data_IF_170030406081
#
_entry.id   IF_170030406081
#
_cell.length_a   1.000
_cell.length_b   1.000
_cell.length_c   1.000
_cell.angle_alpha   90.00
_cell.angle_beta   90.00
_cell.angle_gamma   90.00
#
_symmetry.space_group_name_H-M   'P 1'
#
loop_
_entity.id
_entity.type
_entity.pdbx_description
1 polymer ?
#
# COMPACT_ATOMS: atom_id res chain seq x y z
N UNK A 1 -27.65 7.02 -3.77
CA UNK A 1 -28.11 6.83 -2.53
C UNK A 1 -27.61 5.21 -2.45
N UNK A 2 -26.21 4.83 -2.24
CA UNK A 2 -25.47 3.86 -1.32
C UNK A 2 -26.42 2.86 -1.22
N UNK A 3 -26.60 2.01 -2.43
CA UNK A 3 -27.68 0.37 -1.98
C UNK A 3 -27.31 -0.65 -1.04
N UNK A 4 -25.90 -0.38 -0.90
CA UNK A 4 -24.81 -0.86 0.32
C UNK A 4 -25.05 -0.48 1.66
N UNK A 5 -25.84 0.15 1.62
CA UNK A 5 -26.39 1.05 3.49
C UNK A 5 -28.13 0.07 3.79
N UNK A 6 -28.55 -0.27 2.61
CA UNK A 6 -29.54 -1.60 2.92
C UNK A 6 -29.69 -2.89 3.02
N UNK A 7 -28.29 -2.96 2.92
CA UNK A 7 -28.27 -4.93 3.15
C UNK A 7 -28.75 -5.25 4.65
N UNK A 8 -29.29 -6.09 4.70
CA UNK A 8 -29.85 -6.92 6.35
C UNK A 8 -28.54 -7.57 6.86
N UNK A 9 -28.12 -7.46 7.94
CA UNK A 9 -27.29 -8.20 8.84
C UNK A 9 -25.85 -7.54 8.76
N UNK A 10 -25.81 -6.80 8.61
CA UNK A 10 -24.56 -5.80 7.73
C UNK A 10 -23.67 -6.12 8.99
N UNK A 11 -23.72 -6.16 10.26
CA UNK A 11 -22.63 -5.94 11.13
C UNK A 11 -22.95 -7.85 11.86
N UNK A 12 -23.93 -8.38 11.85
CA UNK A 12 -23.81 -9.92 12.06
C UNK A 12 -23.13 -10.88 11.03
N UNK A 13 -23.12 -9.97 9.69
CA UNK A 13 -21.62 -10.92 8.60
C UNK A 13 -20.86 -10.70 8.78
N UNK A 14 -19.94 -9.77 10.08
CA UNK A 14 -18.93 -8.87 9.85
C UNK A 14 -18.44 -10.34 10.99
N UNK A 15 -18.79 -10.60 12.13
CA UNK A 15 -18.69 -11.22 12.90
C UNK A 15 -18.85 -12.63 13.23
N UNK A 16 -19.88 -12.86 11.66
CA UNK A 16 -19.72 -14.54 11.17
C UNK A 16 -18.39 -14.91 10.49
N UNK A 17 -17.96 -13.42 9.56
CA UNK A 17 -17.21 -14.13 9.09
C UNK A 17 -15.83 -14.40 9.59
N UNK A 18 -15.37 -13.72 10.81
CA UNK A 18 -14.69 -13.85 12.29
C UNK A 18 -14.86 -15.04 12.42
N UNK A 19 -15.85 -15.46 12.52
CA UNK A 19 -15.83 -16.96 13.57
C UNK A 19 -16.02 -17.90 12.46
N UNK A 20 -16.32 -17.90 11.17
CA UNK A 20 -16.40 -18.60 10.10
C UNK A 20 -14.34 -19.23 9.74
N UNK A 21 -13.29 -17.96 9.44
CA UNK A 21 -12.02 -17.38 9.37
C UNK A 21 -11.58 -18.15 10.30
N UNK A 22 -12.09 -18.03 11.65
CA UNK A 22 -11.23 -19.21 12.91
C UNK A 22 -11.97 -20.57 13.09
N UNK A 23 -13.07 -20.59 12.59
CA UNK A 23 -13.65 -22.32 11.87
C UNK A 23 -12.87 -23.09 10.98
N UNK A 24 -12.84 -22.55 9.90
CA UNK A 24 -11.72 -22.84 8.42
C UNK A 24 -10.61 -23.16 8.67
N UNK A 25 -9.90 -22.28 9.61
CA UNK A 25 -8.61 -22.18 10.03
C UNK A 25 -8.18 -23.51 10.99
N UNK A 26 -9.18 -24.08 12.06
CA UNK A 26 -9.11 -25.01 12.70
C UNK A 26 -9.68 -26.61 11.92
N UNK A 27 -10.26 -26.78 11.00
CA UNK A 27 -10.82 -27.58 10.67
C UNK A 27 -10.36 -28.30 9.52
N UNK A 28 -9.92 -27.32 8.83
CA UNK A 28 -9.29 -28.11 7.31
C UNK A 28 -8.20 -27.37 7.30
N UNK A 29 -6.79 -27.88 5.52
CA UNK A 29 -6.18 -27.03 5.35
C UNK A 29 -6.26 -25.90 4.23
N UNK A 30 -7.24 -25.20 3.92
CA UNK A 30 -7.63 -24.30 3.31
C UNK A 30 -7.27 -23.05 3.85
N UNK A 31 -6.14 -22.59 3.17
CA UNK A 31 -5.71 -21.33 3.98
C UNK A 31 -6.35 -19.97 4.28
N UNK A 32 -7.03 -19.55 5.21
CA UNK A 32 -7.88 -18.43 5.31
C UNK A 32 -6.97 -17.34 6.77
N UNK A 33 -7.21 -16.01 6.33
CA UNK A 33 -6.66 -14.88 7.15
C UNK A 33 -6.87 -15.66 8.45
N UNK A 34 -5.71 -15.05 8.96
CA UNK A 34 -5.79 -14.97 10.53
C UNK A 34 -6.42 -14.34 11.71
N UNK A 35 -7.45 -14.11 11.53
CA UNK A 35 -8.23 -13.42 12.67
C UNK A 35 -7.36 -12.89 13.87
N UNK A 36 -7.23 -11.52 14.37
CA UNK A 36 -6.32 -11.05 14.99
C UNK A 36 -7.14 -10.38 16.40
N UNK A 37 -8.51 -9.82 15.51
CA UNK A 37 -9.74 -8.86 16.31
C UNK A 37 -10.83 -8.84 15.80
N UNK A 38 -11.91 -9.35 16.44
CA UNK A 38 -13.13 -8.81 15.54
C UNK A 38 -14.72 -8.35 16.91
N UNK A 39 -15.06 -7.08 16.89
CA UNK A 39 -16.08 -7.02 17.75
C UNK A 39 -16.80 -5.40 17.18
N UNK A 40 -17.01 -4.96 18.28
CA UNK A 40 -17.92 -3.59 18.09
C UNK A 40 -17.19 -2.25 18.27
N UNK A 41 -17.17 -1.15 17.68
CA UNK A 41 -16.17 0.09 17.68
C UNK A 41 -17.80 1.32 18.75
N UNK A 42 -17.09 2.00 19.08
CA UNK A 42 -17.73 3.24 20.35
C UNK A 42 -18.67 3.58 19.56
N UNK A 43 -18.53 3.65 18.18
CA UNK A 43 -19.95 3.99 17.02
C UNK A 43 -21.20 2.36 16.61
N UNK A 44 -20.88 1.58 17.61
CA UNK A 44 -21.45 0.58 17.08
C UNK A 44 -22.00 -0.35 15.73
N UNK A 45 -20.95 -0.40 15.17
CA UNK A 45 -19.85 -0.64 14.21
C UNK A 45 -19.38 -1.64 14.34
N UNK A 46 -19.64 -2.92 13.30
CA UNK A 46 -18.72 -4.64 13.80
C UNK A 46 -17.59 -4.41 12.81
N UNK A 47 -16.54 -5.15 13.36
CA UNK A 47 -15.25 -4.82 12.54
C UNK A 47 -14.65 -6.03 12.46
N UNK A 48 -13.42 -6.50 11.77
CA UNK A 48 -12.98 -7.55 11.75
C UNK A 48 -10.99 -6.87 11.31
N UNK A 49 -10.64 -7.74 12.14
CA UNK A 49 -9.06 -7.40 11.80
C UNK A 49 -8.18 -8.47 12.09
N UNK A 50 -7.36 -8.79 10.58
CA UNK A 50 -6.75 -9.86 10.06
C UNK A 50 -5.42 -9.83 9.61
N UNK A 51 -4.55 -10.69 10.39
CA UNK A 51 -3.50 -10.26 9.64
C UNK A 51 -2.79 -10.78 8.56
N UNK A 52 -2.03 -9.49 7.87
CA UNK A 52 -0.80 -9.52 7.63
C UNK A 52 0.07 -8.56 7.28
N UNK A 53 -0.29 -8.32 5.82
CA UNK A 53 0.58 -7.31 4.80
C UNK A 53 0.19 -5.97 5.49
N UNK A 54 -0.61 -5.40 5.51
CA UNK A 54 -1.01 -4.14 5.67
C UNK A 54 -0.35 -3.97 7.37
N UNK A 55 -0.75 -4.68 8.19
CA UNK A 55 0.44 -4.12 9.40
C UNK A 55 1.53 -4.49 9.41
N UNK A 56 2.39 -5.43 8.74
CA UNK A 56 3.76 -5.36 8.29
C UNK A 56 4.25 -4.04 7.33
N UNK A 57 3.47 -3.49 6.70
CA UNK A 57 3.98 -2.40 5.28
C UNK A 57 3.59 -1.29 6.60
N UNK A 58 2.62 -0.97 6.87
CA UNK A 58 2.59 -0.12 7.92
C UNK A 58 3.43 0.00 9.31
N UNK A 59 3.93 -1.05 10.04
CA UNK A 59 4.26 -0.69 11.15
C UNK A 59 5.74 -1.21 10.89
N UNK A 60 6.68 -1.79 10.42
CA UNK A 60 7.84 -2.63 9.81
C UNK A 60 8.21 -2.05 8.68
N UNK A 61 7.77 -1.86 7.51
CA UNK A 61 8.15 -1.58 5.98
C UNK A 61 8.14 0.20 6.04
N UNK A 62 7.16 0.88 5.77
CA UNK A 62 6.94 2.14 5.96
C UNK A 62 7.99 3.08 6.84
N UNK A 63 8.22 2.44 8.49
CA UNK A 63 8.69 3.03 9.02
C UNK A 63 10.37 3.35 8.66
N UNK A 64 10.77 2.32 8.12
CA UNK A 64 12.37 1.79 7.69
C UNK A 64 12.57 2.82 5.98
N UNK A 65 11.52 2.61 5.31
CA UNK A 65 11.79 3.14 3.99
C UNK A 65 11.96 4.78 4.26
N UNK A 66 10.71 5.24 5.26
CA UNK A 66 10.95 6.85 5.40
C UNK A 66 11.96 7.20 6.46
N UNK A 67 12.51 5.96 6.90
CA UNK A 67 13.89 6.73 7.72
C UNK A 67 15.69 6.86 7.12
N UNK A 68 15.41 6.35 5.92
CA UNK A 68 16.56 6.81 4.52
C UNK A 68 15.86 7.86 4.20
N UNK A 69 17.10 8.93 3.93
CA UNK A 69 16.85 10.56 2.85
C UNK A 69 18.35 10.69 2.35
N UNK A 70 17.94 11.24 1.26
CA UNK A 70 18.79 11.74 0.16
C UNK A 70 18.64 13.07 0.02
N UNK A 71 19.33 14.18 -0.44
CA UNK A 71 19.15 14.86 -1.00
C UNK A 71 19.19 15.24 -2.92
N UNK A 72 19.09 13.67 -3.25
CA UNK A 72 19.26 13.57 -5.03
C UNK A 72 18.11 12.37 -5.13
N UNK A 73 17.13 13.06 -6.23
CA UNK A 73 15.99 11.84 -6.33
C UNK A 73 16.83 10.53 -7.22
N UNK A 74 16.03 9.63 -6.83
CA UNK A 74 16.28 8.13 -7.83
C UNK A 74 17.18 7.51 -6.95
N UNK A 75 17.89 6.75 -7.21
CA UNK A 75 18.56 5.76 -6.74
C UNK A 75 19.89 5.12 -7.67
N UNK A 76 21.37 5.85 -7.49
CA UNK A 76 22.60 5.12 -7.67
C UNK A 76 22.92 6.18 -9.23
N UNK A 77 22.28 7.33 -9.48
CA UNK A 77 21.58 8.49 -10.35
C UNK A 77 20.70 8.01 -11.90
N UNK A 78 20.13 7.06 -11.04
CA UNK A 78 19.29 6.68 -12.47
C UNK A 78 17.84 6.80 -11.45
N UNK A 79 17.36 7.85 -12.38
CA UNK A 79 15.82 8.10 -12.10
C UNK A 79 14.70 7.09 -12.75
N UNK A 80 13.48 6.26 -12.21
CA UNK A 80 12.94 5.53 -12.44
C UNK A 80 11.75 5.58 -11.50
N UNK A 81 10.80 6.65 -12.47
CA UNK A 81 9.52 7.03 -11.55
C UNK A 81 8.69 5.67 -11.33
N UNK A 82 7.57 5.87 -10.29
CA UNK A 82 6.44 5.22 -9.91
C UNK A 82 5.81 4.30 -11.05
N UNK A 83 5.28 3.59 -11.55
CA UNK A 83 4.58 3.46 -12.76
C UNK A 83 2.86 3.93 -13.34
N UNK A 84 2.72 3.93 -12.20
CA UNK A 84 1.26 5.61 -12.39
C UNK A 84 2.08 6.46 -12.62
N UNK A 85 3.06 7.38 -12.55
CA UNK A 85 3.86 8.41 -12.80
C UNK A 85 4.20 7.96 -14.43
N UNK A 86 4.17 7.22 -14.97
CA UNK A 86 4.57 6.71 -16.23
C UNK A 86 3.54 6.70 -17.56
N UNK A 87 2.03 6.62 -16.24
CA UNK A 87 0.87 6.46 -17.42
C UNK A 87 0.87 7.38 -17.81
N UNK A 88 0.84 8.62 -17.76
CA UNK A 88 0.64 9.95 -18.18
C UNK A 88 1.97 10.57 -18.63
N UNK A 89 2.86 10.43 -17.92
CA UNK A 89 4.36 11.31 -18.19
C UNK A 89 5.22 9.96 -19.07
N UNK A 90 5.62 9.69 -20.44
CA UNK A 90 6.19 8.42 -20.97
C UNK A 90 7.25 9.40 -21.63
N UNK A 91 8.26 10.30 -20.62
CA UNK A 91 9.59 11.28 -21.04
C UNK A 91 10.24 10.14 -21.07
N UNK A 92 11.44 10.51 -22.24
CA UNK A 92 12.62 9.37 -22.15
C UNK A 92 13.54 9.35 -21.24
N UNK A 93 13.86 10.73 -20.18
CA UNK A 93 14.20 10.79 -19.20
C UNK A 93 14.26 11.55 -17.94
N UNK A 94 14.12 10.85 -17.04
CA UNK A 94 14.20 11.72 -15.88
C UNK A 94 15.32 12.37 -15.01
N UNK A 95 15.38 13.34 -14.56
CA UNK A 95 16.32 14.01 -13.99
C UNK A 95 16.27 15.40 -12.45
N UNK A 96 17.00 14.65 -11.86
CA UNK A 96 16.61 15.19 -10.28
C UNK A 96 16.88 16.80 -10.29
N UNK A 97 15.62 17.42 -9.73
CA UNK A 97 15.69 18.74 -9.38
C UNK A 97 16.78 19.04 -8.51
N UNK A 98 17.57 20.05 -8.73
CA UNK A 98 18.57 20.44 -7.72
C UNK A 98 18.60 21.35 -7.04
N UNK A 99 17.46 22.27 -7.42
CA UNK A 99 16.47 23.66 -6.76
C UNK A 99 15.54 22.59 -5.82
N UNK A 100 15.33 21.87 -5.96
CA UNK A 100 13.92 20.98 -4.92
C UNK A 100 14.88 20.81 -3.07
N UNK A 101 14.68 21.52 -2.29
CA UNK A 101 15.08 21.65 -0.86
C UNK A 101 14.00 20.90 0.10
N UNK A 102 13.09 20.15 -0.59
CA UNK A 102 12.36 19.16 0.31
C UNK A 102 12.73 18.10 0.94
N UNK A 103 12.37 17.57 1.21
CA UNK A 103 12.47 15.31 2.15
C UNK A 103 12.28 14.58 1.00
N UNK A 104 13.35 14.13 1.02
CA UNK A 104 12.77 12.80 -0.10
C UNK A 104 13.53 11.83 0.63
N UNK A 105 12.51 10.75 0.58
CA UNK A 105 12.75 9.76 1.42
C UNK A 105 12.67 8.37 0.51
N UNK A 106 13.01 7.28 0.68
CA UNK A 106 13.32 6.12 0.01
C UNK A 106 11.98 5.57 -0.44
N UNK A 107 11.37 5.54 -1.72
CA UNK A 107 10.01 4.80 -1.79
C UNK A 107 10.61 3.20 -2.54
N UNK A 108 9.38 2.64 -2.40
CA UNK A 108 9.62 1.29 -3.47
C UNK A 108 9.39 1.68 -4.30
N UNK A 109 8.07 2.59 -4.81
CA UNK A 109 7.54 3.03 -6.18
C UNK A 109 6.52 2.03 -6.65
N UNK A 110 6.37 0.87 -6.22
CA UNK A 110 5.55 -0.07 -6.52
C UNK A 110 4.73 -0.84 -5.41
N UNK A 111 4.82 -0.59 -4.39
CA UNK A 111 3.97 -0.92 -2.82
C UNK A 111 2.89 -1.25 -2.86
N UNK A 112 2.35 -2.66 -3.25
CA UNK A 112 1.05 -3.15 -3.46
C UNK A 112 1.44 -4.96 -3.20
N UNK A 113 0.10 -4.88 -2.23
CA UNK A 113 0.02 -6.49 -2.09
C UNK A 113 0.83 -7.86 -2.53
N UNK A 114 0.17 -7.95 -3.71
CA UNK A 114 1.05 -8.62 -4.58
C UNK A 114 2.44 -8.86 -4.84
N UNK A 115 3.28 -8.03 -4.22
CA UNK A 115 4.66 -7.70 -4.30
C UNK A 115 5.29 -8.30 -3.15
N UNK A 116 4.29 -8.29 -1.91
CA UNK A 116 4.49 -9.13 -0.94
C UNK A 116 4.50 -10.54 -0.93
N UNK A 117 5.88 -11.08 -0.22
CA UNK A 117 5.81 -12.94 -0.46
C UNK A 117 4.97 -12.96 0.86
N UNK A 118 4.47 -13.80 0.84
CA UNK A 118 3.92 -14.70 2.18
C UNK A 118 4.10 -15.93 2.56
N UNK A 119 4.79 -16.40 3.88
CA UNK A 119 4.62 -18.23 4.05
C UNK A 119 3.02 -18.56 3.89
N UNK A 120 3.71 -19.84 3.40
CA UNK A 120 2.31 -20.47 2.58
C UNK A 120 1.58 -21.17 3.97
N UNK A 121 1.82 -21.20 5.36
CA UNK A 121 1.89 -22.04 6.20
C UNK A 121 1.56 -21.46 7.63
N UNK A 122 2.18 -19.93 7.84
CA UNK A 122 2.04 -19.20 8.66
C UNK A 122 1.66 -17.60 8.50
N UNK A 123 1.31 -17.47 6.96
CA UNK A 123 0.72 -16.69 6.60
C UNK A 123 1.06 -14.82 7.03
N UNK A 124 2.56 -15.02 7.30
CA UNK A 124 3.26 -14.05 7.54
C UNK A 124 3.90 -13.69 6.50
N UNK A 125 4.09 -12.38 6.03
CA UNK A 125 5.06 -11.77 4.77
C UNK A 125 6.94 -12.40 5.30
N UNK A 126 7.11 -12.29 4.03
CA UNK A 126 8.73 -12.80 4.29
C UNK A 126 9.41 -12.02 3.42
N UNK A 127 8.72 -11.75 2.04
CA UNK A 127 9.74 -10.73 1.46
C UNK A 127 9.03 -9.43 0.81
N UNK A 128 9.58 -8.37 0.42
CA UNK A 128 9.19 -8.05 -0.90
C UNK A 128 9.79 -7.59 -1.58
N UNK A 129 8.59 -7.43 -3.10
CA UNK A 129 9.61 -8.14 -4.27
C UNK A 129 9.17 -6.85 -5.18
N UNK A 130 9.75 -6.88 -6.32
CA UNK A 130 9.61 -5.53 -7.44
C UNK A 130 10.13 -4.56 -7.14
N UNK A 131 11.66 -4.48 -6.66
CA UNK A 131 12.27 -3.11 -6.59
C UNK A 131 12.33 -1.93 -7.57
N UNK A 132 12.17 -2.58 -8.83
CA UNK A 132 12.36 -1.65 -10.22
C UNK A 132 12.78 -0.28 -10.21
N UNK A 133 11.18 0.43 -9.37
CA UNK A 133 10.88 1.89 -9.46
C UNK A 133 11.11 2.35 -8.14
N UNK A 134 12.53 1.35 -7.65
CA UNK A 134 12.70 1.99 -6.10
C UNK A 134 13.67 3.33 -6.33
N UNK A 135 13.99 4.22 -4.91
CA UNK A 135 14.51 5.44 -5.35
C UNK A 135 14.07 6.24 -4.57
N UNK A 136 14.66 7.59 -4.67
CA UNK A 136 14.55 8.84 -3.76
C UNK A 136 13.65 9.42 -4.14
N UNK A 137 12.12 9.93 -3.80
CA UNK A 137 11.59 10.72 -3.89
C UNK A 137 10.56 10.94 -2.72
N UNK A 138 9.59 12.12 -2.87
CA UNK A 138 9.03 13.26 -2.17
C UNK A 138 8.23 11.80 -1.17
N UNK A 139 7.77 12.07 -0.07
CA UNK A 139 7.32 10.79 0.59
C UNK A 139 5.33 10.49 -0.18
N UNK A 140 4.84 11.66 0.09
CA UNK A 140 3.89 11.60 -1.44
C UNK A 140 4.09 10.40 -2.53
N UNK A 141 4.85 10.02 -3.06
CA UNK A 141 5.42 9.00 -3.66
C UNK A 141 5.65 7.65 -3.40
N UNK A 142 5.99 7.67 -2.19
CA UNK A 142 5.53 5.87 -1.54
C UNK A 142 3.88 5.75 -1.69
N UNK A 143 4.03 5.25 -2.60
CA UNK A 143 2.53 4.62 -3.08
C UNK A 143 1.84 3.20 -2.56
N UNK A 144 1.52 2.97 -1.25
CA UNK A 144 0.66 2.26 -0.77
C UNK A 144 -0.55 2.17 -0.63
N UNK A 145 -1.14 1.23 -1.32
CA UNK A 145 -3.30 1.07 -1.10
C UNK A 145 -3.68 -0.09 -0.68
N UNK A 146 -4.69 0.18 0.41
CA UNK A 146 -5.25 -0.83 0.69
C UNK A 146 -6.73 -1.39 0.29
N UNK A 147 -6.84 -1.09 -0.66
CA UNK A 147 -7.69 -1.36 -1.77
C UNK A 147 -7.77 -0.67 -3.03
N UNK A 148 -8.10 -1.71 -3.91
CA UNK A 148 -8.20 -1.27 -5.60
C UNK A 148 -8.87 -0.11 -5.40
N UNK A 149 -9.94 0.75 -4.92
CA UNK A 149 -10.32 1.49 -5.09
C UNK A 149 -9.52 2.79 -4.97
N UNK A 150 -8.69 2.60 -3.83
CA UNK A 150 -7.67 3.65 -3.69
C UNK A 150 -6.22 4.05 -4.51
N UNK A 151 -6.16 2.84 -5.13
CA UNK A 151 -5.59 3.06 -6.60
C UNK A 151 -6.21 3.30 -7.68
N UNK A 152 -7.47 3.23 -7.98
CA UNK A 152 -8.34 3.66 -9.02
C UNK A 152 -8.49 5.19 -8.85
N UNK A 153 -8.77 5.42 -8.00
CA UNK A 153 -8.92 6.74 -7.12
C UNK A 153 -7.53 7.77 -7.62
N UNK A 154 -6.51 7.00 -6.82
CA UNK A 154 -5.45 8.28 -7.54
C UNK A 154 -4.75 7.88 -9.00
N UNK A 155 -5.07 6.84 -9.20
CA UNK A 155 -4.40 6.55 -10.68
C UNK A 155 -5.95 7.62 -11.32
N UNK A 156 -6.96 8.19 -11.05
CA UNK A 156 -7.75 8.95 -11.99
C UNK A 156 -7.34 10.63 -11.30
N UNK A 157 -6.41 10.54 -10.59
CA UNK A 157 -5.84 12.14 -9.60
C UNK A 157 -4.68 12.56 -10.72
N UNK A 158 -4.96 12.39 -12.19
CA UNK A 158 -3.66 12.52 -12.95
C UNK A 158 -2.96 13.74 -12.80
N UNK A 159 -3.89 15.21 -12.25
CA UNK A 159 -3.48 16.30 -11.60
C UNK A 159 -2.11 16.37 -10.38
N UNK A 160 -3.00 15.53 -9.57
CA UNK A 160 -2.17 15.07 -8.38
C UNK A 160 -1.06 14.68 -8.67
N UNK A 161 -1.00 13.50 -9.61
CA UNK A 161 0.43 12.98 -9.91
C UNK A 161 1.77 13.69 -10.65
N UNK A 162 1.18 14.65 -11.92
CA UNK A 162 2.01 15.46 -12.25
C UNK A 162 2.03 16.52 -11.76
N UNK A 163 2.08 17.28 -9.95
CA UNK A 163 2.25 17.87 -9.19
C UNK A 163 3.46 17.53 -8.61
N UNK A 164 3.20 15.93 -8.13
CA UNK A 164 4.43 15.33 -6.98
C UNK A 164 5.11 14.52 -8.24
N UNK A 165 5.25 14.98 -9.72
CA UNK A 165 6.36 14.63 -10.18
C UNK A 165 7.59 15.44 -10.69
N UNK A 166 6.59 16.77 -10.52
CA UNK A 166 7.12 17.77 -11.55
C UNK A 166 8.76 17.94 -10.29
N UNK A 167 8.66 17.89 -8.97
CA UNK A 167 9.54 17.65 -8.04
C UNK A 167 10.80 17.20 -8.35
N UNK A 168 10.70 15.97 -9.73
CA UNK A 168 11.80 15.17 -10.55
C UNK A 168 12.03 15.89 -11.51
N UNK A 169 11.55 17.07 -12.36
CA UNK A 169 11.87 18.05 -13.33
C UNK A 169 13.14 18.89 -12.88
N UNK A 170 13.96 18.79 -13.83
CA UNK A 170 14.94 19.81 -13.66
C UNK A 170 14.37 20.87 -14.73
#
# INVERSE_FOLDING_TARGET
MDEWKLMPFNAERILNESAVLDFISKNTTIPVPKVLSSGWNAKGEAYLETANVAWFIKNKVLPQLNSLRSTTAGFQSKIIPPPLALEDDKRPKWVSNESYKGNRVFCHGDLIDHNVLVHRETLQPVALLDWEHAGYFVPELQMWFRSRKEYDDLYNDKERMRRLTAHVEA
#
